data_IF_557780192559
#
_entry.id   IF_557780192559
#
_cell.length_a   1.000
_cell.length_b   1.000
_cell.length_c   1.000
_cell.angle_alpha   90.00
_cell.angle_beta   90.00
_cell.angle_gamma   90.00
#
_symmetry.space_group_name_H-M   'P 1'
#
loop_
_entity.id
_entity.type
_entity.pdbx_description
1 polymer ?
#
# COMPACT_ATOMS: atom_id res chain seq x y z
N UNK A 1 19.07 -16.13 13.68
CA UNK A 1 17.84 -15.46 14.24
C UNK A 1 16.94 -16.56 15.03
N UNK A 2 16.39 -16.74 16.02
CA UNK A 2 15.44 -17.66 15.97
C UNK A 2 14.48 -17.39 14.96
N UNK A 3 13.59 -18.22 14.66
CA UNK A 3 12.23 -18.20 13.91
C UNK A 3 11.68 -16.93 14.89
N UNK A 4 11.24 -16.73 16.35
CA UNK A 4 9.99 -16.34 16.48
C UNK A 4 10.65 -14.37 16.68
N UNK A 5 12.03 -14.47 16.33
CA UNK A 5 12.94 -13.30 16.21
C UNK A 5 12.39 -12.86 15.02
N UNK A 6 12.46 -13.83 13.65
CA UNK A 6 12.11 -13.37 12.57
C UNK A 6 10.88 -12.79 11.98
N UNK A 7 9.69 -13.65 13.24
CA UNK A 7 8.64 -13.40 13.10
C UNK A 7 8.34 -11.64 13.39
N UNK A 8 8.60 -11.66 14.52
CA UNK A 8 8.64 -10.47 15.42
C UNK A 8 9.26 -9.07 14.50
N UNK A 9 10.10 -9.25 13.85
CA UNK A 9 10.68 -8.41 12.81
C UNK A 9 9.87 -7.91 12.15
N UNK A 10 8.89 -8.79 11.57
CA UNK A 10 8.33 -8.91 10.01
C UNK A 10 7.37 -7.88 10.22
N UNK A 11 6.60 -8.44 11.21
CA UNK A 11 5.56 -8.22 12.24
C UNK A 11 5.66 -6.39 12.18
N UNK A 12 6.78 -6.30 13.07
CA UNK A 12 7.21 -4.66 13.26
C UNK A 12 7.20 -3.53 12.37
N UNK A 13 8.07 -4.82 11.03
CA UNK A 13 8.31 -3.48 9.92
C UNK A 13 7.12 -3.21 9.06
N UNK A 14 6.09 -4.71 8.75
CA UNK A 14 4.70 -4.80 8.57
C UNK A 14 4.21 -3.55 9.01
N UNK A 15 4.08 -3.33 10.28
CA UNK A 15 3.26 -2.04 10.92
C UNK A 15 3.82 -0.79 10.61
N UNK A 16 5.19 -0.89 10.83
CA UNK A 16 5.57 0.64 10.75
C UNK A 16 5.43 1.05 8.75
N UNK A 17 5.62 0.17 8.22
CA UNK A 17 5.66 0.51 6.47
C UNK A 17 3.88 0.73 6.47
N UNK A 18 3.18 0.03 6.86
CA UNK A 18 1.36 0.40 6.82
C UNK A 18 1.40 1.89 7.52
N UNK A 19 1.95 2.41 8.57
CA UNK A 19 1.46 3.48 9.28
C UNK A 19 2.08 4.53 8.66
N UNK A 20 3.39 4.02 8.42
CA UNK A 20 4.61 5.28 7.29
C UNK A 20 3.60 5.33 5.99
N UNK A 21 3.22 4.28 4.98
CA UNK A 21 2.10 4.78 4.26
C UNK A 21 1.19 5.91 4.09
N UNK A 22 0.69 5.67 5.14
CA UNK A 22 -0.77 5.86 5.80
C UNK A 22 -0.63 7.89 6.18
N UNK A 23 0.82 8.17 6.59
CA UNK A 23 1.35 9.26 7.16
C UNK A 23 1.31 10.14 5.80
N UNK A 24 2.01 9.66 5.02
CA UNK A 24 2.41 10.08 3.71
C UNK A 24 1.23 10.51 2.68
N UNK A 25 0.33 9.87 2.42
CA UNK A 25 -0.36 9.87 1.92
C UNK A 25 -1.80 11.17 2.85
N UNK A 26 -1.71 10.86 3.83
CA UNK A 26 -2.54 11.94 4.81
C UNK A 26 -1.62 13.50 4.62
N UNK A 27 -0.33 13.56 4.68
CA UNK A 27 0.72 14.69 4.81
C UNK A 27 0.12 15.16 3.33
N UNK A 28 0.28 14.39 2.05
CA UNK A 28 -0.06 15.19 0.40
C UNK A 28 -1.40 15.05 0.33
N UNK A 29 -2.19 14.85 1.42
CA UNK A 29 -3.43 15.48 1.21
C UNK A 29 -3.72 16.46 1.89
N UNK A 30 -3.39 16.94 2.73
CA UNK A 30 -3.21 18.08 3.80
C UNK A 30 -2.70 19.02 3.12
N UNK A 31 -1.55 19.32 2.32
CA UNK A 31 -0.94 20.46 1.94
C UNK A 31 -1.68 21.18 1.61
N UNK A 32 -3.44 20.34 0.93
CA UNK A 32 -4.21 20.88 -0.32
C UNK A 32 -4.37 21.63 -1.36
N UNK A 33 -2.98 21.58 -1.82
CA UNK A 33 -2.28 22.21 -2.88
C UNK A 33 -2.37 21.64 -4.27
N UNK A 34 -2.18 20.44 -3.86
CA UNK A 34 -2.37 19.30 -5.31
C UNK A 34 -4.03 18.92 -5.86
N UNK A 35 -4.09 19.50 -6.83
CA UNK A 35 -5.11 19.04 -7.72
C UNK A 35 -5.14 18.29 -7.55
N UNK A 36 -6.74 17.75 -7.68
CA UNK A 36 -7.32 16.39 -6.91
C UNK A 36 -6.53 15.16 -8.39
N UNK A 37 -6.52 15.84 -9.80
CA UNK A 37 -5.77 14.75 -10.89
C UNK A 37 -4.82 14.57 -10.94
N UNK A 38 -3.72 15.78 -10.04
CA UNK A 38 -2.17 15.35 -9.58
C UNK A 38 -2.28 14.46 -8.35
N UNK A 39 -3.17 14.58 -7.72
CA UNK A 39 -3.17 14.01 -6.30
C UNK A 39 -3.29 12.21 -6.93
N UNK A 40 -4.23 12.05 -7.54
CA UNK A 40 -3.98 10.59 -8.46
C UNK A 40 -3.11 9.81 -8.73
N UNK A 41 -2.14 10.75 -10.24
CA UNK A 41 -1.18 10.24 -10.52
C UNK A 41 0.03 10.02 -9.54
N UNK A 42 0.29 11.08 -9.13
CA UNK A 42 1.26 10.91 -7.76
C UNK A 42 1.06 9.88 -6.77
N UNK A 43 -0.11 9.30 -6.22
CA UNK A 43 -0.42 8.28 -5.37
C UNK A 43 0.07 6.65 -6.85
N UNK A 44 -0.37 7.24 -7.66
CA UNK A 44 -0.63 5.58 -8.72
C UNK A 44 1.13 5.12 -9.03
N UNK A 45 2.24 6.71 -9.05
CA UNK A 45 3.22 7.08 -9.48
C UNK A 45 4.19 6.48 -8.23
N UNK A 46 4.05 6.79 -6.90
CA UNK A 46 4.28 6.73 -6.10
C UNK A 46 4.92 5.72 -4.54
N UNK A 47 3.27 5.09 -5.00
CA UNK A 47 3.01 3.93 -4.53
C UNK A 47 3.97 2.34 -4.06
N UNK A 48 4.01 2.22 -5.59
CA UNK A 48 5.14 1.21 -5.78
C UNK A 48 6.00 0.95 -5.24
N UNK A 49 6.77 2.29 -6.19
CA UNK A 49 8.25 2.79 -5.74
C UNK A 49 8.77 3.19 -4.68
N UNK A 50 7.80 3.70 -3.55
CA UNK A 50 8.09 3.73 -2.12
C UNK A 50 7.97 2.49 -1.44
N UNK A 51 6.97 1.18 -1.99
CA UNK A 51 7.04 -0.26 -1.34
C UNK A 51 8.45 -0.77 -1.66
N UNK A 52 8.74 -0.66 -2.86
CA UNK A 52 9.86 -1.69 -2.86
C UNK A 52 11.12 -1.54 -1.73
N UNK A 53 11.72 -0.43 -1.33
CA UNK A 53 12.65 -0.47 -0.85
C UNK A 53 12.26 -1.09 0.61
N UNK A 54 11.00 -0.97 0.71
CA UNK A 54 10.47 -1.96 2.09
C UNK A 54 10.97 -3.43 2.37
N UNK A 55 11.00 -3.66 0.74
CA UNK A 55 11.20 -5.36 1.21
C UNK A 55 12.64 -5.86 2.01
N UNK A 56 13.53 -5.17 1.58
CA UNK A 56 14.91 -5.34 2.53
C UNK A 56 14.68 -5.66 3.79
N UNK A 57 14.06 -4.78 4.21
CA UNK A 57 13.70 -4.55 5.73
C UNK A 57 13.10 -5.67 6.44
N UNK A 58 12.51 -6.68 5.52
CA UNK A 58 11.94 -8.12 5.92
C UNK A 58 12.81 -9.16 6.08
N UNK A 59 12.62 -9.90 6.67
CA UNK A 59 13.77 -10.55 6.80
C UNK A 59 13.87 -11.75 5.99
N UNK A 60 14.98 -12.59 6.03
CA UNK A 60 15.55 -13.25 4.66
C UNK A 60 14.66 -14.69 4.41
N UNK A 61 13.51 -15.20 5.53
CA UNK A 61 12.95 -16.23 5.29
C UNK A 61 11.60 -16.10 4.70
N UNK A 62 11.74 -17.14 3.53
CA UNK A 62 10.17 -17.47 2.37
C UNK A 62 9.28 -17.27 2.85
N UNK A 63 8.87 -17.57 4.41
CA UNK A 63 7.32 -16.99 5.20
C UNK A 63 7.33 -15.45 5.24
N UNK A 64 8.43 -14.61 4.58
CA UNK A 64 8.31 -13.04 5.17
C UNK A 64 7.58 -12.20 3.65
N UNK A 65 7.94 -13.37 2.31
CA UNK A 65 7.01 -12.60 1.24
C UNK A 65 5.15 -12.68 1.40
N UNK A 66 5.12 -13.86 2.29
CA UNK A 66 3.65 -13.65 2.45
C UNK A 66 3.10 -12.11 3.56
N UNK A 67 3.83 -12.07 4.71
CA UNK A 67 3.43 -11.24 5.95
C UNK A 67 3.72 -10.02 4.58
N UNK A 68 5.23 -9.43 3.85
CA UNK A 68 5.01 -8.46 2.93
C UNK A 68 3.95 -8.40 2.66
N UNK A 69 3.58 -9.13 1.64
CA UNK A 69 1.87 -9.05 0.93
C UNK A 69 1.01 -8.42 1.50
N UNK A 70 0.90 -8.82 3.10
CA UNK A 70 -0.08 -8.17 3.95
C UNK A 70 -0.30 -6.88 3.73
N UNK A 71 0.73 -6.47 3.60
CA UNK A 71 1.01 -4.87 3.64
C UNK A 71 -0.11 -4.04 2.37
N UNK A 72 0.11 -4.30 0.87
CA UNK A 72 -1.00 -3.99 0.19
C UNK A 72 -2.07 -4.79 0.03
N UNK A 73 -2.07 -5.76 1.00
CA UNK A 73 -3.79 -6.62 0.94
C UNK A 73 -4.26 -6.09 2.17
N UNK A 74 -3.39 -4.80 3.15
CA UNK A 74 -4.16 -4.27 4.14
C UNK A 74 -4.84 -3.09 3.42
N UNK A 75 -3.85 -2.34 2.72
CA UNK A 75 -4.47 -1.53 1.76
C UNK A 75 -5.54 -1.33 0.57
N UNK A 76 -5.66 -3.08 -0.06
CA UNK A 76 -7.02 -2.99 -0.53
C UNK A 76 -8.09 -3.42 0.36
N UNK A 77 -8.24 -3.79 1.30
CA UNK A 77 -9.21 -4.14 2.22
C UNK A 77 -9.84 -2.45 2.67
N UNK A 78 -8.39 -1.67 3.16
CA UNK A 78 -9.10 -0.13 3.20
C UNK A 78 -9.71 0.56 2.02
N UNK A 79 -9.12 0.31 1.08
CA UNK A 79 -10.15 0.81 -0.03
C UNK A 79 -11.14 -0.02 -0.48
N UNK A 80 -11.86 -1.08 -0.03
CA UNK A 80 -12.60 -2.06 -0.25
C UNK A 80 -14.03 -1.04 0.74
N UNK A 81 -13.41 -1.08 1.78
CA UNK A 81 -14.34 -0.42 3.01
C UNK A 81 -14.89 0.40 2.75
N UNK A 82 -13.95 1.96 2.19
CA UNK A 82 -14.35 3.04 1.90
C UNK A 82 -14.96 3.27 0.84
N UNK A 83 -14.37 2.47 -0.38
CA UNK A 83 -15.70 2.21 -1.40
C UNK A 83 -16.91 1.75 -1.44
N UNK A 84 -16.96 0.90 -1.11
CA UNK A 84 -18.19 0.40 -0.40
C UNK A 84 -19.04 1.12 0.41
N UNK A 85 -18.55 2.60 0.98
CA UNK A 85 -18.95 2.94 1.90
C UNK A 85 -19.15 2.89 3.34
N UNK A 86 -19.16 1.68 3.82
CA UNK A 86 -18.63 1.44 5.14
C UNK A 86 -17.78 2.18 6.05
N UNK A 87 -17.15 2.73 5.49
CA UNK A 87 -16.18 4.02 6.42
C UNK A 87 -16.31 4.93 5.49
N UNK A 88 -16.44 6.50 5.74
CA UNK A 88 -16.27 7.50 5.00
C UNK A 88 -15.28 7.67 5.23
N UNK A 89 -14.20 8.41 4.72
CA UNK A 89 -13.12 9.43 4.49
C UNK A 89 -13.10 9.90 3.38
N UNK A 90 -13.47 11.45 3.86
CA UNK A 90 -13.51 12.38 2.69
C UNK A 90 -12.02 13.14 2.13
N UNK A 91 -10.92 12.67 3.15
CA UNK A 91 -9.84 13.60 2.90
C UNK A 91 -9.42 12.27 1.33
N UNK A 92 -9.11 10.70 1.64
CA UNK A 92 -8.92 9.89 0.90
C UNK A 92 -9.72 9.38 -0.24
N UNK A 93 -11.21 9.82 -0.33
CA UNK A 93 -11.86 9.90 -1.26
C UNK A 93 -12.03 10.94 -2.27
N UNK A 94 -10.98 11.93 -1.89
CA UNK A 94 -10.96 12.92 -2.44
C UNK A 94 -9.69 13.30 -3.19
N UNK A 95 -8.54 12.81 -2.53
CA UNK A 95 -7.24 12.39 -3.18
C UNK A 95 -7.44 11.15 -3.97
N UNK A 96 -8.27 10.27 -4.28
CA UNK A 96 -8.13 9.25 -5.15
C UNK A 96 -9.30 8.90 -6.26
N UNK A 97 -10.27 9.97 -6.35
CA UNK A 97 -11.55 9.77 -7.01
C UNK A 97 -11.34 11.09 -7.88
N UNK A 98 -11.71 10.91 -9.06
CA UNK A 98 -12.38 12.37 -10.09
C UNK A 98 -13.39 13.22 -9.65
N UNK A 99 -14.69 12.32 -9.44
CA UNK A 99 -16.29 13.07 -8.89
C UNK A 99 -16.18 13.44 -7.28
N UNK A 100 -15.57 12.43 -6.93
CA UNK A 100 -15.65 12.84 -5.78
C UNK A 100 -16.19 11.61 -4.69
N UNK A 101 -16.72 11.02 -5.49
CA UNK A 101 -17.22 8.96 -5.49
C UNK A 101 -16.33 8.12 -5.09
N UNK A 102 -16.89 7.64 -3.81
CA UNK A 102 -15.74 6.61 -2.77
C UNK A 102 -15.89 5.72 -3.93
N UNK A 103 -17.14 5.33 -4.98
CA UNK A 103 -17.26 4.16 -5.39
C UNK A 103 -15.91 4.11 -6.54
N UNK A 104 -15.01 5.12 -6.94
CA UNK A 104 -13.77 4.97 -7.80
C UNK A 104 -12.43 4.33 -7.26
N UNK A 105 -12.33 4.13 -5.60
CA UNK A 105 -11.92 3.90 -4.95
C UNK A 105 -11.62 2.36 -5.41
N UNK A 106 -12.80 1.44 -5.87
CA UNK A 106 -12.70 0.27 -6.23
C UNK A 106 -12.33 0.15 -7.76
N UNK A 107 -12.02 0.80 -8.15
CA UNK A 107 -11.30 0.48 -9.42
C UNK A 107 -9.94 0.99 -9.69
N UNK A 108 -9.64 2.55 -10.51
CA UNK A 108 -7.98 2.41 -10.64
C UNK A 108 -6.95 2.00 -9.83
N UNK A 109 -7.62 2.93 -8.06
CA UNK A 109 -6.65 2.38 -7.06
C UNK A 109 -6.79 0.97 -6.53
N UNK A 110 -8.16 0.52 -6.39
CA UNK A 110 -7.65 -1.21 -6.12
C UNK A 110 -6.93 -1.91 -6.80
N UNK A 111 -7.43 -2.07 -8.42
CA UNK A 111 -6.94 -2.71 -9.43
C UNK A 111 -4.78 -2.64 -8.96
N UNK A 112 -4.59 -1.19 -8.84
CA UNK A 112 -3.32 -0.94 -8.91
C UNK A 112 -2.65 -2.00 -7.77
N UNK A 113 -3.36 -1.46 -6.62
CA UNK A 113 -3.01 -2.21 -5.37
C UNK A 113 -3.42 -4.33 -5.24
N UNK A 114 -4.25 -4.30 -5.89
CA UNK A 114 -4.32 -5.96 -6.67
C UNK A 114 -3.08 -6.08 -7.35
N UNK A 115 -2.28 -5.34 -8.63
CA UNK A 115 -1.38 -5.66 -9.09
C UNK A 115 0.61 -5.42 -7.92
N UNK A 116 0.10 -4.68 -6.86
CA UNK A 116 0.97 -4.39 -6.50
C UNK A 116 0.99 -5.66 -5.27
N UNK A 117 0.16 -6.49 -4.84
CA UNK A 117 -0.26 -7.71 -4.12
C UNK A 117 0.46 -8.94 -5.31
N UNK A 118 -0.11 -8.82 -6.31
CA UNK A 118 0.84 -10.24 -7.16
C UNK A 118 2.27 -9.89 -7.64
N UNK A 119 2.67 -8.92 -7.77
CA UNK A 119 4.23 -8.39 -8.15
C UNK A 119 4.75 -8.99 -6.74
N UNK A 120 4.00 -8.59 -5.39
CA UNK A 120 4.67 -8.97 -4.43
C UNK A 120 5.11 -10.38 -3.92
N UNK A 121 3.99 -11.14 -4.10
CA UNK A 121 3.87 -12.66 -4.21
C UNK A 121 5.07 -13.42 -5.08
N UNK A 122 4.49 -13.04 -6.40
CA UNK A 122 5.27 -13.42 -7.62
C UNK A 122 7.03 -13.01 -7.71
N UNK A 123 7.20 -12.12 -7.40
CA UNK A 123 8.78 -11.26 -8.11
C UNK A 123 9.38 -11.25 -6.23
N UNK A 124 9.20 -11.85 -5.31
CA UNK A 124 9.50 -11.31 -4.18
C UNK A 124 10.87 -11.83 -3.85
N UNK A 125 11.43 -10.54 -4.34
CA UNK A 125 13.64 -10.65 -4.16
C UNK A 125 13.91 -11.85 -5.11
N UNK A 126 13.23 -12.61 -6.16
CA UNK A 126 13.60 -13.37 -6.86
C UNK A 126 14.29 -12.57 -7.67
N UNK A 127 15.71 -12.70 -8.25
CA UNK A 127 16.55 -12.06 -9.06
C UNK A 127 16.39 -12.54 -10.27
N UNK A 128 15.67 -12.34 -11.43
CA UNK A 128 15.78 -13.03 -12.65
C UNK A 128 16.96 -13.13 -13.08
N UNK A 129 18.14 -12.53 -12.49
CA UNK A 129 19.41 -12.88 -12.74
C UNK A 129 20.18 -13.64 -12.03
N UNK A 130 19.68 -14.55 -11.84
CA UNK A 130 20.86 -15.92 -11.23
C UNK A 130 21.21 -16.78 -12.46
#
# INVERSE_FOLDING_TARGET
>A
MSAVQEFQQDFGVMGAVVAGAYQVFELLTRFNVLDQKLSRKLVHMTTGPLFMPSWPLFSSSSASRYICSLVPLANAVRLLILGLGLRTNEGVVKSMSRDGDAKELLRGPLYYVAVLFVSTVCFWRDSPVE
#
